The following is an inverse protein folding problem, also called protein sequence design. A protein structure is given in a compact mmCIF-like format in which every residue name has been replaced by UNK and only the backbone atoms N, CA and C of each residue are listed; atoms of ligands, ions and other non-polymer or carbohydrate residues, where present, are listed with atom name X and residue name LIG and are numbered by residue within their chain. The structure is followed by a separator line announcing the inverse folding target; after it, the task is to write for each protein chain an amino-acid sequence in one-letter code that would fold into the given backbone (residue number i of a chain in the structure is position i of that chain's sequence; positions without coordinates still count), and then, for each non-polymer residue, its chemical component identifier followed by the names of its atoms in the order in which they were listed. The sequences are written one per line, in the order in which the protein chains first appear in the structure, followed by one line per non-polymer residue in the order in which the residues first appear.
data_IF_012499489263
#
_entry.id   IF_012499489263
#
_cell.length_a   1.000
_cell.length_b   1.000
_cell.length_c   1.000
_cell.angle_alpha   90.00
_cell.angle_beta   90.00
_cell.angle_gamma   90.00
#
_symmetry.space_group_name_H-M   'P 1'
#
loop_
_entity.id
_entity.type
_entity.pdbx_description
1 polymer ?
#
# COMPACT_ATOMS: atom_id res chain seq x y z
N UNK A 1 11.35 4.04 -2.72
CA UNK A 1 11.68 2.78 -1.73
C UNK A 1 11.52 1.89 -2.44
N UNK A 2 10.39 1.20 -3.59
CA UNK A 2 9.98 -0.15 -4.31
C UNK A 2 11.53 0.07 -5.00
N UNK A 3 11.70 0.81 -6.14
CA UNK A 3 13.09 1.15 -6.75
C UNK A 3 14.23 0.66 -6.22
N UNK A 4 14.25 1.29 -5.30
CA UNK A 4 15.26 1.01 -4.31
C UNK A 4 16.02 -0.38 -3.79
N UNK A 5 14.41 -1.07 -3.78
CA UNK A 5 14.39 -2.63 -2.89
C UNK A 5 14.57 -3.36 -4.25
N UNK A 6 14.09 -3.03 -5.76
CA UNK A 6 14.24 -3.74 -6.81
C UNK A 6 15.97 -3.76 -7.20
N UNK A 7 17.02 -3.15 -6.32
CA UNK A 7 18.03 -3.67 -6.66
C UNK A 7 18.75 -4.30 -5.54
N UNK A 8 17.96 -4.80 -4.58
CA UNK A 8 18.58 -5.67 -3.54
C UNK A 8 17.57 -6.84 -3.31
N UNK A 9 16.84 -7.08 -3.41
CA UNK A 9 16.13 -8.29 -3.46
C UNK A 9 15.03 -8.74 -4.89
N UNK A 10 15.08 -10.07 -4.73
CA UNK A 10 14.57 -10.55 -6.11
C UNK A 10 13.12 -10.46 -6.71
N UNK A 11 13.06 -10.23 -8.15
CA UNK A 11 11.73 -9.62 -8.78
C UNK A 11 10.36 -10.20 -7.84
N UNK A 12 10.46 -11.66 -7.32
CA UNK A 12 9.47 -12.38 -6.83
C UNK A 12 9.31 -11.54 -5.04
N UNK A 13 10.05 -11.60 -4.88
CA UNK A 13 10.20 -10.78 -3.26
C UNK A 13 9.60 -9.59 -3.02
N UNK A 14 9.75 -8.42 -3.97
CA UNK A 14 9.82 -7.36 -4.17
C UNK A 14 8.72 -6.64 -3.60
N UNK A 15 7.53 -7.24 -4.41
CA UNK A 15 6.31 -6.89 -3.92
C UNK A 15 5.78 -7.23 -2.23
N UNK A 16 6.02 -8.73 -2.18
CA UNK A 16 6.00 -9.33 -0.71
C UNK A 16 6.56 -8.22 0.46
N UNK A 17 7.71 -7.98 0.73
CA UNK A 17 8.97 -7.46 1.31
C UNK A 17 8.80 -5.84 1.46
N UNK A 18 8.19 -5.42 0.41
CA UNK A 18 7.82 -3.57 0.13
C UNK A 18 6.40 -3.49 1.09
N UNK A 19 5.54 -4.76 1.17
CA UNK A 19 4.20 -4.65 1.63
C UNK A 19 4.20 -4.49 3.36
N UNK A 20 5.32 -5.41 4.04
CA UNK A 20 5.72 -5.80 5.25
C UNK A 20 6.41 -4.24 5.74
N UNK A 21 7.28 -3.87 5.01
CA UNK A 21 8.46 -2.90 5.54
C UNK A 21 7.10 -1.36 5.49
N UNK A 22 6.14 -1.34 4.32
CA UNK A 22 5.03 -0.22 4.23
C UNK A 22 4.31 -0.55 5.76
N UNK A 23 3.91 -1.70 5.60
CA UNK A 23 2.86 -1.86 7.45
C UNK A 23 3.35 -1.45 7.92
N UNK A 24 4.89 -1.51 8.57
CA UNK A 24 5.74 -1.08 9.79
C UNK A 24 5.75 0.15 9.67
N UNK A 25 6.08 0.80 8.46
CA UNK A 25 6.16 2.73 8.24
C UNK A 25 4.78 3.00 7.90
N UNK A 26 4.04 3.04 8.12
CA UNK A 26 2.57 3.34 8.02
C UNK A 26 2.11 3.58 9.11
N UNK A 27 2.09 2.56 9.70
CA UNK A 27 2.13 2.08 11.12
C UNK A 27 2.32 3.36 12.66
N UNK A 28 3.40 3.77 12.18
CA UNK A 28 3.52 4.39 12.87
C UNK A 28 3.24 5.56 12.90
N UNK A 29 2.76 6.44 11.63
CA UNK A 29 2.25 7.22 11.19
C UNK A 29 0.40 7.55 12.13
N UNK A 30 -0.14 6.47 12.38
CA UNK A 30 -1.31 6.59 13.25
C UNK A 30 -1.52 7.23 14.30
N UNK A 31 0.25 6.82 14.93
CA UNK A 31 -0.18 7.31 16.54
C UNK A 31 0.32 9.00 16.71
N UNK A 32 0.68 10.00 15.32
CA UNK A 32 0.57 11.50 15.55
C UNK A 32 -0.08 11.90 15.82
N UNK A 33 -1.58 11.20 15.48
CA UNK A 33 -2.48 12.23 16.08
C UNK A 33 -3.97 11.18 15.62
N UNK A 34 -3.99 10.27 16.83
CA UNK A 34 -5.22 9.23 16.44
C UNK A 34 -6.37 10.02 16.41
N UNK A 35 -6.69 11.14 17.01
CA UNK A 35 -7.81 11.97 17.38
C UNK A 35 -8.34 12.30 15.92
N UNK A 36 -7.82 12.75 15.08
CA UNK A 36 -8.01 13.08 13.31
C UNK A 36 -8.38 12.08 12.30
N UNK A 37 -8.44 11.24 12.77
CA UNK A 37 -8.76 10.06 12.08
C UNK A 37 -10.39 10.13 11.51
N UNK A 38 -10.13 10.33 9.76
CA UNK A 38 -11.67 9.92 9.80
C UNK A 38 -12.39 8.78 9.58
N UNK A 39 -12.90 8.28 10.80
CA UNK A 39 -14.01 7.17 11.11
C UNK A 39 -14.78 6.47 9.44
N UNK A 40 -15.33 7.53 9.25
CA UNK A 40 -15.90 7.41 8.07
C UNK A 40 -15.65 6.92 6.99
N UNK A 41 -14.93 6.83 6.65
CA UNK A 41 -14.06 6.72 5.69
C UNK A 41 -13.09 5.18 5.50
N UNK A 42 -12.63 4.99 6.64
CA UNK A 42 -11.96 3.97 7.24
C UNK A 42 -12.58 2.43 7.01
N UNK A 43 -13.93 2.15 7.27
CA UNK A 43 -14.30 0.96 7.76
C UNK A 43 -14.82 0.41 6.50
N UNK A 44 -15.27 1.18 5.20
CA UNK A 44 -15.63 1.39 4.32
C UNK A 44 -14.72 0.86 3.33
N UNK A 45 -13.27 1.68 3.21
CA UNK A 45 -11.94 1.26 2.74
C UNK A 45 -11.18 -0.16 3.14
N UNK A 46 -11.82 -0.44 4.26
CA UNK A 46 -10.75 -1.72 4.64
C UNK A 46 -11.93 -3.11 3.85
N UNK A 47 -12.39 -2.88 3.64
CA UNK A 47 -13.69 -4.24 3.67
C UNK A 47 -13.62 -4.05 2.06
N UNK A 48 -13.40 -3.02 1.26
CA UNK A 48 -12.45 -2.62 0.41
C UNK A 48 -11.62 -3.31 -0.07
N UNK A 49 -10.77 -3.13 0.34
CA UNK A 49 -9.46 -3.20 0.35
C UNK A 49 -9.02 -5.07 0.87
N UNK A 50 -9.72 -5.20 1.49
CA UNK A 50 -9.95 -6.90 1.95
C UNK A 50 -10.10 -7.92 0.72
N UNK A 51 -10.80 -7.27 0.40
CA UNK A 51 -11.65 -7.81 -1.26
C UNK A 51 -10.54 -7.47 -2.90
N UNK A 52 -10.02 -6.51 -2.52
CA UNK A 52 -9.27 -5.43 -3.73
C UNK A 52 -7.95 -6.93 -3.20
N UNK A 53 -7.31 -7.06 -1.98
CA UNK A 53 -6.12 -8.14 -1.81
C UNK A 53 -6.51 -9.34 -2.20
N UNK A 54 -7.69 -9.59 -2.04
CA UNK A 54 -8.08 -11.26 -2.18
C UNK A 54 -7.71 -11.46 -3.74
N UNK A 55 -8.62 -10.69 -4.60
CA UNK A 55 -8.87 -10.86 -5.75
C UNK A 55 -7.25 -10.45 -6.50
N UNK A 56 -6.60 -9.18 -5.90
CA UNK A 56 -4.92 -9.08 -6.01
C UNK A 56 -4.02 -10.20 -6.19
N UNK A 57 -4.29 -10.97 -4.84
CA UNK A 57 -3.03 -12.07 -4.88
C UNK A 57 -3.15 -13.44 -5.70
N UNK A 58 -4.71 -13.59 -6.07
CA UNK A 58 -5.18 -14.67 -7.91
C UNK A 58 -4.70 -13.91 -8.58
N UNK A 59 -5.03 -13.23 -8.56
CA UNK A 59 -4.31 -12.76 -10.63
C UNK A 59 -2.48 -12.60 -9.98
N UNK A 60 -2.10 -12.48 -9.01
CA UNK A 60 -0.38 -12.19 -8.69
C UNK A 60 -0.06 -13.65 -9.16
N UNK A 61 -0.56 -15.03 -8.13
CA UNK A 61 -0.48 -16.00 -8.45
C UNK A 61 0.02 -17.11 -9.86
N UNK A 62 -1.24 -15.82 -10.96
CA UNK A 62 -0.62 -16.60 -12.37
C UNK A 62 -0.29 -15.38 -13.04
N UNK A 63 0.12 -14.05 -12.63
CA UNK A 63 0.48 -13.39 -13.35
C UNK A 63 2.03 -13.79 -13.94
N UNK A 64 2.18 -13.47 -15.29
CA UNK A 64 4.44 -13.86 -15.39
C UNK A 64 4.56 -12.56 -14.58
N UNK A 65 5.77 -12.93 -14.24
CA UNK A 65 6.63 -11.73 -13.20
C UNK A 65 7.24 -10.77 -14.23
N UNK A 66 7.52 -11.01 -15.37
CA UNK A 66 7.93 -10.00 -16.38
C UNK A 66 6.74 -8.70 -16.66
N UNK A 67 5.28 -9.52 -16.92
CA UNK A 67 4.01 -8.65 -17.31
C UNK A 67 4.06 -7.91 -15.46
N UNK A 68 4.51 -8.61 -14.77
CA UNK A 68 4.57 -7.40 -13.01
C UNK A 68 5.38 -6.47 -13.36
N UNK A 69 6.68 -6.31 -13.72
CA UNK A 69 7.89 -5.93 -13.68
C UNK A 69 7.06 -4.66 -14.61
N UNK A 70 7.05 -5.06 -15.93
CA UNK A 70 6.74 -3.93 -16.90
C UNK A 70 5.45 -3.21 -15.91
N UNK A 71 4.49 -3.91 -15.24
CA UNK A 71 2.88 -3.37 -15.01
C UNK A 71 4.07 -2.35 -13.82
N UNK A 72 4.80 -2.57 -13.06
CA UNK A 72 5.06 -1.49 -11.82
C UNK A 72 5.61 -0.21 -12.64
N UNK A 73 6.61 -0.49 -13.19
CA UNK A 73 7.27 0.81 -14.31
C UNK A 73 6.00 1.54 -14.78
N UNK A 74 5.12 1.08 -15.79
CA UNK A 74 4.26 1.76 -16.43
C UNK A 74 2.97 2.65 -14.97
N UNK A 75 2.86 1.68 -14.19
CA UNK A 75 2.55 2.32 -13.03
C UNK A 75 2.74 3.34 -11.99
N UNK A 76 4.10 3.51 -11.80
CA UNK A 76 4.86 4.54 -11.48
C UNK A 76 5.02 5.73 -12.23
N UNK A 77 5.35 5.40 -13.66
CA UNK A 77 5.39 6.90 -14.57
C UNK A 77 3.57 7.10 -14.70
N UNK A 78 2.56 6.52 -14.89
CA UNK A 78 1.22 7.18 -14.50
C UNK A 78 1.00 7.73 -12.97
N UNK A 79 1.44 7.52 -12.35
CA UNK A 79 1.74 7.85 -10.80
C UNK A 79 1.95 9.33 -11.14
N UNK A 80 3.13 9.33 -11.45
CA UNK A 80 3.74 10.91 -11.97
C UNK A 80 3.50 11.86 -12.43
N UNK A 81 3.02 11.45 -13.67
CA UNK A 81 2.40 11.97 -14.98
C UNK A 81 0.94 11.99 -15.30
N UNK A 82 -0.21 10.81 -14.46
CA UNK A 82 -1.09 10.89 -14.81
C UNK A 82 -2.02 11.42 -14.13
N UNK A 83 -3.15 11.41 -14.18
CA UNK A 83 -4.37 12.34 -13.79
C UNK A 83 -5.57 11.22 -13.38
N UNK A 84 -5.40 11.41 -11.95
CA UNK A 84 -6.26 10.38 -10.92
C UNK A 84 -7.91 10.74 -11.07
N UNK A 85 -9.20 10.44 -11.09
CA UNK A 85 -10.20 10.70 -11.02
C UNK A 85 -10.42 11.89 -9.77
N UNK A 86 -11.18 12.53 -9.59
CA UNK A 86 -11.87 13.43 -8.23
C UNK A 86 -12.80 12.82 -7.93
N UNK A 87 -12.67 11.58 -6.56
CA UNK A 87 -13.82 10.75 -6.34
C UNK A 87 -14.32 11.17 -4.87
N UNK A 88 -15.83 11.22 -4.74
CA UNK A 88 -15.75 11.83 -3.20
C UNK A 88 -15.72 10.07 -2.51
N UNK A 89 -16.37 10.50 -1.03
CA UNK A 89 -16.03 9.51 -0.05
C UNK A 89 -17.16 8.56 -0.45
N UNK A 90 -18.15 8.57 -1.03
CA UNK A 90 -19.00 7.27 -1.29
C UNK A 90 -18.02 6.57 -2.47
N UNK A 91 -17.21 6.45 -2.96
CA UNK A 91 -16.55 5.79 -3.68
C UNK A 91 -15.02 4.86 -2.85
N UNK A 92 -15.14 5.51 -1.58
CA UNK A 92 -14.12 5.11 -0.70
C UNK A 92 -13.96 3.19 -0.73
N UNK A 93 -14.94 2.49 -0.83
CA UNK A 93 -15.17 1.13 -0.24
C UNK A 93 -14.40 0.77 -1.97
N UNK A 94 -14.84 1.29 -3.31
CA UNK A 94 -13.97 0.66 -4.75
C UNK A 94 -12.66 1.60 -4.76
N UNK A 95 -12.27 2.16 -4.04
CA UNK A 95 -11.06 2.74 -4.16
C UNK A 95 -10.02 1.87 -3.23
N UNK A 96 -10.37 1.46 -2.23
CA UNK A 96 -9.91 0.43 -1.55
C UNK A 96 -9.67 -1.08 -2.39
N UNK A 97 -10.83 -1.40 -2.73
CA UNK A 97 -10.73 -2.55 -3.67
C UNK A 97 -9.72 -2.29 -4.86
N UNK A 98 -9.77 -1.41 -5.97
CA UNK A 98 -9.36 -1.22 -6.79
C UNK A 98 -7.64 -0.94 -6.15
N UNK A 99 -7.47 0.26 -5.37
CA UNK A 99 -6.42 0.48 -5.01
C UNK A 99 -5.12 -0.96 -4.62
N UNK A 100 -5.94 -1.59 -3.78
CA UNK A 100 -5.17 -2.57 -3.25
C UNK A 100 -5.26 -3.74 -4.28
N UNK A 101 -6.11 -4.45 -5.02
CA UNK A 101 -5.76 -4.86 -6.47
C UNK A 101 -4.56 -4.46 -6.99
N UNK A 102 -4.45 -3.66 -7.25
CA UNK A 102 -2.79 -2.57 -8.16
C UNK A 102 -1.77 -2.62 -7.26
N UNK A 103 -2.21 -2.53 -5.60
CA UNK A 103 -0.59 -2.71 -5.11
C UNK A 103 -0.67 -4.03 -4.58
N UNK A 104 -1.08 -5.25 -5.02
CA UNK A 104 -0.55 -6.70 -4.73
C UNK A 104 0.08 -6.94 -6.08
N UNK A 105 -0.51 -6.27 -7.59
CA UNK A 105 0.50 -6.47 -8.50
C UNK A 105 1.35 -5.92 -8.80
N UNK A 106 1.43 -4.31 -8.65
CA UNK A 106 2.57 -3.44 -8.48
C UNK A 106 3.43 -2.55 -7.57
N UNK A 107 2.68 -3.43 -6.12
CA UNK A 107 3.47 -2.87 -5.16
C UNK A 107 3.12 -1.70 -4.86
N UNK A 108 2.99 -0.64 -5.20
CA UNK A 108 3.35 0.67 -5.33
C UNK A 108 1.39 1.08 -5.02
N UNK A 109 0.50 1.75 -4.35
CA UNK A 109 -0.63 2.60 -4.03
C UNK A 109 -0.74 3.77 -3.35
N UNK A 110 -0.15 4.75 -3.10
CA UNK A 110 0.69 5.08 -2.23
C UNK A 110 -0.34 6.62 -2.50
N UNK A 111 0.33 6.81 -3.66
CA UNK A 111 -0.27 7.80 -4.87
C UNK A 111 -1.78 7.77 -5.30
N UNK A 112 -2.08 6.46 -5.76
CA UNK A 112 -3.66 6.56 -5.86
C UNK A 112 -4.32 6.81 -4.71
N UNK A 113 -4.14 6.49 -3.32
CA UNK A 113 -4.74 6.66 -1.96
C UNK A 113 -4.85 7.78 -1.79
N UNK A 114 -3.35 9.07 -2.15
CA UNK A 114 -3.45 10.32 -1.51
C UNK A 114 -4.22 10.87 -2.46
N UNK A 115 -4.28 10.61 -3.99
CA UNK A 115 -5.13 11.26 -5.17
C UNK A 115 -6.69 11.49 -4.61
N UNK A 116 -6.96 9.86 -3.90
CA UNK A 116 -8.41 9.95 -3.69
C UNK A 116 -9.14 10.62 -2.13
N UNK A 117 -8.26 10.68 -1.36
CA UNK A 117 -8.49 11.54 -0.63
C UNK A 117 -8.24 12.81 -0.01
N UNK A 118 -7.70 13.36 -1.46
CA UNK A 118 -7.03 14.56 -1.64
C UNK A 118 -8.72 15.17 -1.78
N UNK A 119 -9.29 15.12 -1.84
CA UNK A 119 -11.16 15.62 -2.58
C UNK A 119 -11.60 15.90 -1.12
N UNK A 120 -11.17 15.14 0.12
CA UNK A 120 -12.26 15.16 0.90
C UNK A 120 -12.13 16.28 2.09
N UNK A 121 -10.81 17.55 1.54
CA UNK A 121 -10.59 18.95 2.15
C UNK A 121 -10.54 18.30 3.11
N UNK A 122 -9.68 17.66 3.81
CA UNK A 122 -8.99 17.16 5.22
C UNK A 122 -8.09 18.44 5.41
N UNK A 123 -7.71 18.91 6.36
CA UNK A 123 -6.60 19.82 7.16
C UNK A 123 -5.21 18.27 7.00
N UNK A 124 -4.10 19.32 6.59
CA UNK A 124 -3.02 18.80 6.44
C UNK A 124 -2.51 16.91 7.88
N UNK A 125 -2.74 17.64 8.89
CA UNK A 125 -2.95 16.77 10.18
C UNK A 125 -4.07 15.28 9.76
N UNK A 126 -5.13 15.58 9.44
CA UNK A 126 -6.01 14.59 9.22
C UNK A 126 -5.89 14.13 8.02
N UNK A 127 -5.21 14.81 7.18
CA UNK A 127 -4.73 13.79 5.74
C UNK A 127 -4.11 12.86 5.54
N UNK A 128 -2.83 13.28 6.33
CA UNK A 128 -1.65 11.91 6.91
C UNK A 128 -1.85 10.89 7.98
N UNK A 129 -2.83 11.46 8.84
CA UNK A 129 -2.86 10.28 9.82
C UNK A 129 -4.30 9.60 8.97
N UNK A 130 -5.48 10.18 8.16
CA UNK A 130 -5.94 8.61 7.40
C UNK A 130 -5.47 7.96 6.53
N UNK A 131 -4.35 8.84 5.82
CA UNK A 131 -3.87 8.09 4.86
C UNK A 131 -3.14 7.42 5.37
N UNK A 132 -1.94 7.12 6.32
CA UNK A 132 -1.24 6.45 7.02
C UNK A 132 -2.44 5.21 7.49
N UNK A 133 -3.34 5.32 8.10
CA UNK A 133 -4.15 4.04 8.19
C UNK A 133 -4.84 3.26 7.20
N UNK A 134 -5.43 4.27 6.41
CA UNK A 134 -5.62 3.43 4.97
C UNK A 134 -4.41 2.56 4.51
N UNK A 135 -3.55 3.01 4.18
CA UNK A 135 -2.30 2.35 3.95
C UNK A 135 -2.01 1.12 5.03
N UNK A 136 -2.18 1.34 5.91
CA UNK A 136 -1.73 0.40 6.94
C UNK A 136 -2.76 -0.68 6.89
N UNK A 137 -4.16 -0.48 6.87
CA UNK A 137 -4.85 -1.54 6.47
C UNK A 137 -4.55 -2.55 5.20
N UNK A 138 -4.11 -2.01 4.03
CA UNK A 138 -3.92 -2.35 2.89
C UNK A 138 -2.55 -2.97 2.76
N UNK A 139 -1.39 -3.14 3.41
CA UNK A 139 -0.69 -3.25 3.62
C UNK A 139 -1.07 -4.73 4.45
N UNK A 140 -1.18 -4.32 5.63
CA UNK A 140 -1.93 -5.41 6.47
C UNK A 140 -2.07 -6.60 6.04
N UNK A 141 -3.16 -6.90 4.65
CA UNK A 141 -4.14 -7.51 4.16
C UNK A 141 -3.23 -8.01 2.94
N UNK A 142 -2.34 -7.25 2.38
CA UNK A 142 -1.05 -7.43 1.58
C UNK A 142 -0.11 -8.55 2.37
N UNK A 143 0.64 -8.33 3.38
CA UNK A 143 1.29 -9.00 3.75
C UNK A 143 0.70 -10.19 4.78
N UNK A 144 -0.89 -10.33 4.91
CA UNK A 144 -1.17 -11.46 5.20
C UNK A 144 -1.61 -12.26 3.99
N UNK A 145 -2.10 -11.78 2.65
CA UNK A 145 -2.65 -12.55 1.82
C UNK A 145 -1.26 -13.35 0.70
N UNK A 146 0.05 -12.49 0.42
CA UNK A 146 1.18 -13.49 0.93
C UNK A 146 1.91 -14.65 1.83
N UNK A 147 1.58 -14.00 3.21
CA UNK A 147 1.66 -15.24 3.97
C UNK A 147 0.95 -16.47 3.77
N UNK A 148 -0.37 -16.17 3.35
CA UNK A 148 -1.14 -17.55 3.35
C UNK A 148 -0.67 -17.96 2.15
N UNK A 149 -0.12 -17.60 0.85
CA UNK A 149 0.27 -18.30 0.01
C UNK A 149 1.75 -19.13 -0.37
N UNK A 150 2.32 -19.07 0.91
CA UNK A 150 3.20 -19.02 1.68
C UNK A 150 4.88 -18.50 1.05
N UNK A 151 4.62 -17.10 1.24
CA UNK A 151 5.85 -16.10 0.76
C UNK A 151 6.65 -16.45 2.08
N UNK A 152 7.82 -16.75 1.88
CA UNK A 152 9.33 -17.06 3.46
C UNK A 152 9.93 -15.49 3.65
N UNK A 153 8.46 -14.82 4.70
CA UNK A 153 9.21 -13.61 5.19
C UNK A 153 10.29 -13.67 6.03
N UNK A 154 10.94 -14.82 6.46
CA UNK A 154 12.01 -15.10 7.40
C UNK A 154 12.99 -14.63 7.09
N UNK A 155 13.40 -15.01 5.68
CA UNK A 155 14.31 -14.93 4.72
C UNK A 155 15.10 -12.74 4.17
N UNK A 156 13.71 -12.28 4.90
CA UNK A 156 14.09 -10.77 4.59
C UNK A 156 14.10 -10.23 6.16
N UNK A 157 14.01 -11.06 6.90
CA UNK A 157 13.54 -10.12 8.52
C UNK A 157 14.69 -8.95 8.93
N UNK A 158 15.75 -9.40 8.74
CA UNK A 158 16.57 -8.67 8.65
C UNK A 158 16.54 -7.00 8.03
N UNK A 159 16.24 -7.68 6.93
CA UNK A 159 16.36 -6.06 5.75
C UNK A 159 15.01 -5.44 6.01
N UNK A 160 13.80 -6.10 6.32
CA UNK A 160 12.18 -5.56 6.73
C UNK A 160 12.73 -4.90 8.22
N UNK A 161 13.31 -5.56 9.27
CA UNK A 161 13.71 -4.55 10.81
C UNK A 161 14.35 -3.53 10.60
N UNK A 162 15.54 -3.30 9.14
CA UNK A 162 16.27 -2.27 9.56
C UNK A 162 15.53 -1.26 9.05
N UNK A 163 14.88 -1.61 7.79
CA UNK A 163 14.04 -0.59 6.76
C UNK A 163 12.97 -0.05 7.61
N UNK A 164 12.01 -0.84 8.52
CA UNK A 164 11.40 -0.40 9.49
C UNK A 164 11.72 0.83 10.40
N UNK A 165 12.81 0.31 11.08
CA UNK A 165 13.49 1.23 12.73
C UNK A 165 14.19 2.91 11.58
N UNK A 166 14.96 2.35 10.45
CA UNK A 166 15.30 3.77 9.34
C UNK A 166 14.19 4.76 9.30
N UNK A 167 13.22 3.76 8.67
CA UNK A 167 11.65 4.43 8.44
C UNK A 167 10.71 5.42 9.55
N UNK A 168 11.21 4.90 10.94
CA UNK A 168 10.50 5.13 11.91
C UNK A 168 11.41 6.70 12.30
N UNK A 169 13.16 6.48 11.91
CA UNK A 169 13.69 7.37 12.68
C UNK A 169 13.59 8.53 11.58
N UNK A 170 13.26 8.11 10.28
CA UNK A 170 13.07 9.24 8.94
C UNK A 170 11.47 9.99 9.64
N UNK A 171 10.82 10.02 9.91
CA UNK A 171 9.35 9.84 10.27
C UNK A 171 9.39 11.00 11.68
N UNK A 172 10.03 11.13 12.04
CA UNK A 172 10.28 11.97 13.71
C UNK A 172 11.59 12.87 13.47
#
# INVERSE_FOLDING_TARGET
MLVGLSFVVPPLALIPVHGIIQLGSNFARIFVSVKDLDKSVILPFIIGSLIGSYLGVNIYEVLDPSIGQVGVGLFILYSIFGKFPKLGKKYIFFGGAVSSTLSMLFGASGPLISALIKNFNFNPVKHVVTHGSLMTFQHLFKSLAFFFIGFAFEEYIFLVGVMILVGFVGTY
#
